data_IF_864548758006
#
_entry.id   IF_864548758006
#
_cell.length_a   1.000
_cell.length_b   1.000
_cell.length_c   1.000
_cell.angle_alpha   90.00
_cell.angle_beta   90.00
_cell.angle_gamma   90.00
#
_symmetry.space_group_name_H-M   'P 1'
#
loop_
_entity.id
_entity.type
_entity.pdbx_description
1 polymer ?
#
# COMPACT_ATOMS: atom_id res chain seq x y z
N UNK A 1 -12.76 -6.80 -6.45
CA UNK A 1 -13.19 -7.27 -4.96
C UNK A 1 -11.74 -8.09 -4.19
N UNK A 2 -11.24 -8.53 -4.85
CA UNK A 2 -9.92 -9.04 -3.87
C UNK A 2 -9.21 -8.10 -3.52
N UNK A 3 -8.87 -6.78 -3.68
CA UNK A 3 -8.52 -5.50 -2.43
C UNK A 3 -9.41 -5.49 -1.43
N UNK A 4 -10.63 -5.29 -1.25
CA UNK A 4 -11.07 -5.28 -0.39
C UNK A 4 -11.53 -5.76 0.36
N UNK A 5 -11.39 -7.26 0.31
CA UNK A 5 -11.41 -7.88 0.84
C UNK A 5 -10.01 -8.43 1.97
N UNK A 6 -8.46 -8.02 0.86
CA UNK A 6 -7.43 -7.74 2.02
C UNK A 6 -7.27 -7.01 2.25
N UNK A 7 -7.84 -5.53 2.52
CA UNK A 7 -7.99 -4.41 2.98
C UNK A 7 -8.70 -4.96 4.40
N UNK A 8 -9.67 -5.20 4.44
CA UNK A 8 -10.58 -5.65 5.49
C UNK A 8 -9.63 -6.85 6.60
N UNK A 9 -9.04 -7.93 5.89
CA UNK A 9 -8.14 -8.80 6.49
C UNK A 9 -6.87 -7.83 6.91
N UNK A 10 -6.25 -6.77 6.63
CA UNK A 10 -5.32 -6.05 7.27
C UNK A 10 -6.14 -5.36 7.97
N UNK A 11 -6.89 -4.77 8.82
CA UNK A 11 -8.03 -4.33 9.92
C UNK A 11 -8.05 -5.56 10.87
N UNK A 12 -8.96 -6.87 10.21
CA UNK A 12 -8.47 -8.34 11.13
C UNK A 12 -7.53 -8.23 12.33
N UNK A 13 -6.44 -8.15 11.66
CA UNK A 13 -4.69 -8.16 11.84
C UNK A 13 -3.98 -7.61 12.84
N UNK A 14 -4.13 -6.19 12.48
CA UNK A 14 -3.47 -5.20 12.31
C UNK A 14 -3.42 -4.60 14.27
N UNK A 15 -4.65 -5.41 14.56
CA UNK A 15 -4.90 -4.04 15.72
C UNK A 15 -4.32 -4.94 17.16
N UNK A 16 -3.73 -6.37 16.78
CA UNK A 16 -3.41 -7.49 17.38
C UNK A 16 -1.73 -7.38 17.76
N UNK A 17 -1.19 -7.40 16.05
CA UNK A 17 0.31 -7.38 15.53
C UNK A 17 0.68 -6.57 15.81
N UNK A 18 0.31 -5.28 15.70
CA UNK A 18 0.94 -3.74 15.77
C UNK A 18 0.75 -3.29 17.25
N UNK A 19 1.88 -2.69 17.59
CA UNK A 19 1.41 -1.64 18.55
C UNK A 19 0.83 0.11 18.66
N UNK A 20 1.00 0.30 17.42
CA UNK A 20 0.55 1.89 17.11
C UNK A 20 -0.36 1.33 16.00
N UNK A 21 -1.30 2.14 16.31
CA UNK A 21 -2.39 2.66 15.29
C UNK A 21 -3.02 4.08 15.28
N UNK A 22 -3.81 4.49 14.79
CA UNK A 22 -5.07 5.44 14.72
C UNK A 22 -6.06 5.01 15.73
N UNK A 23 -6.19 5.89 16.62
CA UNK A 23 -7.28 5.12 17.79
C UNK A 23 -7.93 6.55 18.12
N UNK A 24 -9.80 5.72 17.81
CA UNK A 24 -10.37 6.82 18.49
C UNK A 24 -10.70 6.99 20.24
N UNK A 25 -9.57 7.66 20.70
CA UNK A 25 -10.19 8.62 22.13
C UNK A 25 -10.49 9.85 22.40
N UNK A 26 -10.97 9.81 23.55
CA UNK A 26 -11.57 11.22 23.79
C UNK A 26 -12.65 11.98 23.02
N UNK A 27 -13.61 11.20 22.16
CA UNK A 27 -14.06 11.73 20.98
C UNK A 27 -13.35 12.32 19.49
N UNK A 28 -11.96 11.81 19.79
CA UNK A 28 -11.19 12.72 18.50
C UNK A 28 -10.39 11.43 18.24
N UNK A 29 -9.62 11.45 17.13
CA UNK A 29 -8.96 10.89 16.23
C UNK A 29 -7.27 10.93 16.69
N UNK A 30 -7.00 10.02 17.45
CA UNK A 30 -5.45 10.66 17.86
C UNK A 30 -4.55 9.51 16.67
N UNK A 31 -3.74 10.71 15.97
CA UNK A 31 -2.68 9.90 15.50
C UNK A 31 -1.61 9.91 16.07
N UNK A 32 -0.62 8.67 15.20
CA UNK A 32 0.19 8.25 16.37
C UNK A 32 1.49 8.77 15.36
N UNK A 33 2.67 9.25 16.27
CA UNK A 33 3.78 9.23 15.44
C UNK A 33 4.59 8.31 15.51
N UNK A 34 5.69 8.31 14.52
CA UNK A 34 6.84 6.87 14.01
C UNK A 34 6.18 5.97 13.52
N UNK A 35 7.45 4.73 13.61
CA UNK A 35 7.08 3.21 12.76
C UNK A 35 6.53 2.57 13.96
N UNK A 36 5.88 1.90 12.96
CA UNK A 36 4.96 0.63 14.20
C UNK A 36 5.68 -0.44 14.35
N UNK A 37 5.72 -1.06 15.78
CA UNK A 37 6.29 -2.22 15.72
C UNK A 37 5.49 -3.69 15.78
N UNK A 38 6.33 -4.69 15.31
CA UNK A 38 5.34 -6.16 14.62
C UNK A 38 5.72 -6.90 16.28
N UNK A 39 6.46 -6.83 16.77
CA UNK A 39 6.17 -7.97 18.09
C UNK A 39 6.66 -7.43 19.30
N UNK A 40 5.23 -6.25 19.74
CA UNK A 40 4.84 -5.70 21.34
C UNK A 40 4.07 -6.94 21.66
N UNK A 41 4.56 -6.81 22.97
CA UNK A 41 3.81 -7.43 24.05
C UNK A 41 2.29 -7.54 23.73
N UNK A 42 1.60 -6.34 23.66
CA UNK A 42 0.32 -6.07 23.66
C UNK A 42 -0.15 -5.22 22.28
N UNK A 43 -1.39 -6.40 21.01
CA UNK A 43 -1.68 -4.89 20.02
C UNK A 43 -2.56 -3.79 20.31
N UNK A 44 -2.09 -2.93 20.09
CA UNK A 44 -3.02 -1.37 20.35
C UNK A 44 -4.23 -1.55 20.12
N UNK A 45 -4.95 -2.88 19.66
CA UNK A 45 -6.90 -2.87 19.73
C UNK A 45 -7.15 -4.56 19.74
N UNK A 46 -8.00 -4.70 19.53
CA UNK A 46 -9.25 -6.13 19.53
C UNK A 46 -8.97 -6.90 18.25
N UNK A 47 -9.17 -7.59 18.17
CA UNK A 47 -9.62 -8.21 16.64
C UNK A 47 -10.47 -7.72 16.23
N UNK A 48 -10.73 -7.24 14.60
CA UNK A 48 -11.94 -6.23 13.80
C UNK A 48 -11.68 -4.84 14.14
N UNK A 49 -10.96 -4.76 15.42
CA UNK A 49 -11.07 -2.62 15.85
C UNK A 49 -9.53 -2.10 15.12
N UNK A 50 -8.96 -2.74 14.22
CA UNK A 50 -7.81 -2.73 13.45
C UNK A 50 -8.24 -0.83 12.57
N UNK A 51 -6.88 -0.37 12.35
CA UNK A 51 -7.22 0.42 10.89
C UNK A 51 -6.30 -0.09 10.31
N UNK A 52 -6.76 0.03 9.01
CA UNK A 52 -5.37 0.24 7.85
C UNK A 52 -4.25 1.20 8.09
N UNK A 53 -3.10 0.64 8.21
CA UNK A 53 -2.04 1.37 8.51
C UNK A 53 -1.42 0.98 7.18
N UNK A 54 -0.97 2.12 6.88
CA UNK A 54 0.33 2.41 5.50
C UNK A 54 1.58 1.79 6.06
N UNK A 55 1.95 0.74 5.51
CA UNK A 55 3.11 0.26 6.00
C UNK A 55 4.68 0.68 5.46
N UNK A 56 4.17 0.64 3.76
CA UNK A 56 5.45 1.12 2.90
C UNK A 56 5.73 2.35 2.27
N UNK A 57 6.33 3.29 3.17
CA UNK A 57 6.91 4.62 2.18
C UNK A 57 8.10 4.76 1.64
N UNK A 58 7.57 4.48 0.33
CA UNK A 58 8.41 4.83 -1.06
C UNK A 58 8.90 6.18 -1.51
N UNK A 59 10.16 6.47 -1.22
CA UNK A 59 10.86 7.45 -1.96
C UNK A 59 11.39 7.43 -3.46
N UNK A 60 10.82 7.73 -4.34
CA UNK A 60 10.97 6.77 -5.59
C UNK A 60 12.05 8.02 -6.33
N UNK A 61 11.92 9.36 -5.94
CA UNK A 61 13.20 10.28 -6.54
C UNK A 61 12.88 11.75 -6.09
N UNK A 62 13.67 12.21 -6.01
CA UNK A 62 14.16 13.48 -4.86
C UNK A 62 15.20 14.43 -5.99
N UNK A 63 14.60 15.11 -6.66
CA UNK A 63 15.41 15.83 -7.45
C UNK A 63 15.30 17.29 -7.02
N UNK A 64 16.71 18.04 -6.51
CA UNK A 64 16.88 19.00 -6.34
C UNK A 64 17.58 20.20 -7.70
N UNK A 65 16.43 21.08 -7.61
CA UNK A 65 16.46 21.90 -9.16
C UNK A 65 17.46 22.88 -8.86
N UNK A 66 18.53 22.85 -9.47
CA UNK A 66 19.47 23.44 -9.33
C UNK A 66 19.30 24.92 -9.43
N UNK A 67 20.07 25.46 -8.95
CA UNK A 67 20.24 27.11 -8.31
C UNK A 67 20.12 28.18 -9.48
N UNK A 68 19.96 27.84 -11.06
CA UNK A 68 20.42 28.32 -11.85
C UNK A 68 19.27 29.12 -12.60
N UNK A 69 18.23 28.19 -12.27
CA UNK A 69 16.76 28.88 -12.99
C UNK A 69 16.39 29.22 -11.33
N UNK A 70 16.09 30.54 -12.27
CA UNK A 70 15.16 32.07 -11.23
C UNK A 70 13.87 31.62 -10.88
N UNK A 71 13.04 31.13 -11.53
CA UNK A 71 11.76 30.41 -11.53
C UNK A 71 11.88 29.18 -10.12
N UNK A 72 12.52 28.22 -9.63
CA UNK A 72 12.23 27.19 -8.87
C UNK A 72 13.56 26.97 -8.36
N UNK A 73 14.31 28.12 -7.44
CA UNK A 73 15.17 28.29 -6.57
C UNK A 73 14.88 28.10 -5.53
N UNK A 74 16.08 26.85 -4.94
CA UNK A 74 15.91 25.84 -3.84
C UNK A 74 14.18 24.91 -3.46
N UNK A 75 13.68 24.66 -4.88
CA UNK A 75 12.23 23.60 -4.84
C UNK A 75 12.91 22.13 -4.76
N UNK A 76 12.76 21.49 -3.43
CA UNK A 76 12.76 19.98 -3.73
C UNK A 76 11.63 18.85 -4.46
N UNK A 77 12.19 18.85 -5.33
CA UNK A 77 10.71 18.34 -6.73
C UNK A 77 11.00 16.49 -5.92
N UNK A 78 9.84 16.06 -5.68
CA UNK A 78 8.91 15.24 -5.23
C UNK A 78 8.37 14.34 -5.79
N UNK A 79 8.49 13.70 -6.76
CA UNK A 79 8.09 13.34 -7.86
C UNK A 79 6.97 11.62 -7.36
N UNK A 80 7.07 10.90 -6.60
CA UNK A 80 6.57 10.46 -6.76
C UNK A 80 6.80 9.42 -4.42
N UNK A 81 6.09 10.10 -3.82
CA UNK A 81 5.97 9.69 -2.35
C UNK A 81 4.80 8.75 -2.60
N UNK A 82 5.26 7.57 -2.45
CA UNK A 82 4.13 6.09 -2.61
C UNK A 82 4.39 5.78 -1.53
N UNK A 83 2.91 5.67 -0.80
CA UNK A 83 2.40 5.13 0.72
C UNK A 83 1.61 3.81 -0.02
N UNK A 84 1.89 2.63 0.76
CA UNK A 84 1.18 1.57 0.15
C UNK A 84 1.01 0.66 1.30
N UNK A 85 0.03 -0.42 1.41
CA UNK A 85 -0.09 -1.18 2.46
C UNK A 85 0.25 -2.68 1.75
N UNK A 86 0.34 -3.41 2.49
CA UNK A 86 0.78 -5.08 2.14
C UNK A 86 -0.71 -5.39 1.56
N UNK A 87 -2.13 -5.30 1.32
CA UNK A 87 -3.07 -5.50 0.57
C UNK A 87 -2.62 -5.10 -1.16
N UNK A 88 -2.28 -3.56 -1.17
CA UNK A 88 -1.92 -3.30 -2.43
C UNK A 88 -0.94 -3.69 -2.92
N UNK A 89 0.15 -4.15 -2.54
CA UNK A 89 0.96 -5.26 -3.07
C UNK A 89 0.66 -6.53 -3.84
N UNK A 90 -0.21 -7.45 -2.97
CA UNK A 90 -0.86 -8.35 -3.85
C UNK A 90 -1.95 -8.03 -4.45
N UNK A 91 -2.45 -7.09 -4.66
CA UNK A 91 -3.42 -6.73 -5.85
C UNK A 91 -2.87 -6.22 -7.26
N UNK A 92 -0.71 -5.79 -6.74
CA UNK A 92 -0.09 -5.24 -7.73
C UNK A 92 0.49 -6.51 -8.19
N UNK A 93 0.93 -7.35 -7.60
CA UNK A 93 1.41 -9.39 -8.00
C UNK A 93 0.54 -9.58 -8.59
N UNK A 94 -0.38 -9.93 -8.14
CA UNK A 94 -1.68 -10.43 -9.18
C UNK A 94 -2.32 -9.85 -10.26
N UNK A 95 -2.03 -8.71 -10.77
CA UNK A 95 -2.24 -7.98 -11.50
C UNK A 95 -1.05 -8.42 -12.78
N UNK A 96 0.11 -8.21 -12.24
CA UNK A 96 1.27 -8.66 -12.99
C UNK A 96 1.13 -10.14 -13.38
N UNK A 97 1.57 -10.98 -12.52
CA UNK A 97 0.93 -12.29 -12.91
C UNK A 97 -0.40 -12.65 -14.15
N UNK A 98 -1.26 -11.68 -13.50
CA UNK A 98 -2.13 -12.07 -14.90
C UNK A 98 -1.58 -11.65 -15.96
N UNK A 99 -0.55 -10.03 -16.24
CA UNK A 99 -0.82 -9.80 -18.03
C UNK A 99 0.28 -10.85 -18.46
N UNK A 100 2.09 -11.31 -17.21
CA UNK A 100 2.27 -11.94 -17.85
C UNK A 100 1.74 -13.53 -18.40
N UNK A 101 0.50 -13.88 -17.64
CA UNK A 101 -0.09 -14.90 -18.47
C UNK A 101 -0.73 -14.93 -19.30
N UNK A 102 -1.38 -13.55 -19.86
CA UNK A 102 -1.95 -13.18 -20.77
C UNK A 102 -1.19 -12.81 -21.84
N UNK A 103 -0.15 -12.33 -22.00
CA UNK A 103 1.48 -12.09 -22.72
C UNK A 103 2.08 -13.47 -23.23
N UNK A 104 2.35 -14.33 -22.28
CA UNK A 104 2.74 -15.43 -22.61
C UNK A 104 1.99 -16.67 -23.50
N UNK A 105 0.71 -16.63 -22.64
CA UNK A 105 -0.30 -17.06 -23.43
C UNK A 105 -0.34 -17.32 -24.82
N UNK A 106 -0.16 -17.87 -25.85
CA UNK A 106 -0.48 -18.13 -27.19
C UNK A 106 -1.94 -17.75 -27.30
N UNK A 107 -2.70 -17.04 -27.86
CA UNK A 107 -4.31 -17.39 -27.85
C UNK A 107 -4.26 -18.69 -29.08
N UNK A 108 -4.55 -19.48 -28.33
CA UNK A 108 -4.93 -21.03 -29.14
C UNK A 108 -6.53 -20.26 -30.12
N UNK A 109 -5.83 -20.05 -31.40
CA UNK A 109 -6.47 -19.94 -32.69
C UNK A 109 -8.06 -20.72 -32.43
N UNK A 110 -8.93 -19.60 -32.65
CA UNK A 110 -10.19 -20.70 -32.85
C UNK A 110 -10.54 -20.90 -33.57
N UNK A 111 -9.80 -22.23 -34.21
CA UNK A 111 -10.26 -22.51 -35.44
C UNK A 111 -12.00 -23.07 -35.36
N UNK A 112 -12.77 -22.17 -35.98
CA UNK A 112 -14.00 -23.07 -36.19
C UNK A 112 -14.25 -24.25 -36.82
N UNK A 113 -14.35 -25.36 -35.94
CA UNK A 113 -14.57 -26.64 -36.79
C UNK A 113 -15.44 -26.10 -38.01
N UNK A 114 -15.10 -26.60 -39.01
CA UNK A 114 -16.31 -26.51 -40.47
C UNK A 114 -16.93 -27.71 -40.25
N UNK A 115 -18.14 -27.40 -40.68
CA UNK A 115 -19.63 -28.41 -40.70
C UNK A 115 -19.18 -29.59 -41.28
#
# INVERSE_FOLDING_TARGET
MAGAISNLIDCLFYGIIFNKGVRFINHSWNFYEGISNIFYKKGYSFFLCGCVVDMFYVKLLKIKMPNYIPLFRNVELKFLNVIFNLADLFIFMGVIIFCLFKLFSPQAGFEPATP
#
